data_IF_585611891207
#
_entry.id   IF_585611891207
#
_cell.length_a   1.000
_cell.length_b   1.000
_cell.length_c   1.000
_cell.angle_alpha   90.00
_cell.angle_beta   90.00
_cell.angle_gamma   90.00
#
_symmetry.space_group_name_H-M   'P 1'
#
loop_
_entity.id
_entity.type
_entity.pdbx_description
1 polymer ?
#
# COMPACT_ATOMS: atom_id res chain seq x y z
N UNK A 1 -11.67 0.85 0.05
CA UNK A 1 -13.31 0.98 -0.06
C UNK A 1 -13.56 -0.13 0.07
N UNK A 2 -14.64 -0.92 0.86
CA UNK A 2 -15.26 -2.60 -0.20
C UNK A 2 -14.76 -2.79 -1.23
N UNK A 3 -15.55 -1.94 -2.04
CA UNK A 3 -15.13 -1.94 -3.51
C UNK A 3 -13.98 -2.25 -4.23
N UNK A 4 -12.87 -1.18 -3.81
CA UNK A 4 -11.59 -1.26 -4.34
C UNK A 4 -11.27 -2.72 -3.85
N UNK A 5 -11.51 -3.07 -2.66
CA UNK A 5 -11.09 -4.48 -2.49
C UNK A 5 -11.17 -5.38 -3.50
N UNK A 6 -12.77 -5.69 -3.52
CA UNK A 6 -13.01 -7.05 -4.08
C UNK A 6 -12.70 -6.36 -5.95
N UNK A 7 -12.16 -5.32 -5.93
CA UNK A 7 -11.77 -5.12 -7.49
C UNK A 7 -10.01 -5.80 -7.68
N UNK A 8 -9.45 -5.48 -7.00
CA UNK A 8 -8.35 -6.07 -6.28
C UNK A 8 -8.57 -7.56 -5.86
N UNK A 9 -9.49 -8.46 -5.32
CA UNK A 9 -9.10 -9.28 -5.47
C UNK A 9 -9.50 -10.43 -6.94
N UNK A 10 -10.64 -9.49 -7.41
CA UNK A 10 -11.13 -9.80 -9.19
C UNK A 10 -9.58 -9.82 -9.87
N UNK A 11 -9.05 -9.07 -9.32
CA UNK A 11 -7.88 -8.86 -10.86
C UNK A 11 -6.00 -10.06 -10.01
N UNK A 12 -6.64 -10.21 -8.66
CA UNK A 12 -5.42 -10.90 -8.37
C UNK A 12 -5.37 -12.42 -8.44
N UNK A 13 -6.74 -12.61 -8.59
CA UNK A 13 -7.40 -13.93 -8.97
C UNK A 13 -7.21 -14.89 -10.32
N UNK A 14 -7.29 -14.06 -11.64
CA UNK A 14 -6.88 -14.06 -12.35
C UNK A 14 -5.71 -14.93 -12.99
N UNK A 15 -5.56 -15.88 -14.08
CA UNK A 15 -4.42 -16.62 -14.81
C UNK A 15 -3.41 -15.44 -15.46
N UNK A 16 -3.98 -14.45 -15.68
CA UNK A 16 -3.21 -13.24 -16.02
C UNK A 16 -3.05 -12.09 -14.90
N UNK A 17 -3.01 -12.41 -13.48
CA UNK A 17 -3.14 -11.51 -12.44
C UNK A 17 -1.48 -10.56 -12.65
N UNK A 18 -1.76 -9.37 -12.57
CA UNK A 18 -0.51 -7.95 -12.23
C UNK A 18 0.94 -8.99 -11.62
N UNK A 19 1.56 -8.97 -11.52
CA UNK A 19 2.73 -9.08 -11.05
C UNK A 19 3.05 -7.90 -10.60
N UNK A 20 2.95 -7.10 -10.51
CA UNK A 20 3.53 -5.41 -10.21
C UNK A 20 1.60 -4.16 -10.21
N UNK A 21 1.74 -3.38 -9.21
CA UNK A 21 0.68 -2.43 -8.71
C UNK A 21 1.19 -1.15 -8.77
N UNK A 22 1.03 -0.25 -9.18
CA UNK A 22 1.47 1.41 -8.90
C UNK A 22 0.01 1.72 -8.66
N UNK A 23 0.15 2.48 -7.52
CA UNK A 23 -0.87 3.41 -6.76
C UNK A 23 -0.55 4.61 -6.89
N UNK A 24 -1.72 5.65 -6.79
CA UNK A 24 -1.97 7.13 -7.09
C UNK A 24 -0.74 7.44 -5.63
N UNK A 25 -1.15 6.98 -4.33
CA UNK A 25 -0.29 7.82 -3.03
C UNK A 25 0.17 6.11 -2.97
N UNK A 26 0.99 7.13 -1.62
CA UNK A 26 1.49 6.07 -0.82
C UNK A 26 0.53 5.29 0.37
N UNK A 27 -0.39 6.59 0.56
CA UNK A 27 -1.42 5.19 1.65
C UNK A 27 -2.55 5.07 0.72
N UNK A 28 -2.58 4.41 0.01
CA UNK A 28 -3.26 3.68 -0.98
C UNK A 28 -2.24 2.40 -1.57
N UNK A 29 -1.03 2.34 -1.79
CA UNK A 29 -0.30 1.50 -1.76
C UNK A 29 0.16 0.82 -0.53
N UNK A 30 0.29 1.03 0.77
CA UNK A 30 -0.31 0.64 2.03
C UNK A 30 -1.23 -0.12 1.89
N UNK A 31 -2.20 0.23 1.65
CA UNK A 31 -3.82 -0.49 1.95
C UNK A 31 -3.79 -1.29 0.83
N UNK A 32 -3.01 -1.27 -0.29
CA UNK A 32 -3.17 -2.67 -1.17
C UNK A 32 -2.07 -3.61 -0.46
N UNK A 33 -1.03 -3.23 -0.14
CA UNK A 33 -0.54 -4.19 0.66
C UNK A 33 -0.55 -5.04 1.54
N UNK A 34 -1.46 -4.50 2.70
CA UNK A 34 -2.45 -5.19 3.48
C UNK A 34 -3.23 -6.11 3.25
N UNK A 35 -3.99 -5.38 1.78
CA UNK A 35 -5.09 -6.39 1.49
C UNK A 35 -4.68 -7.60 0.77
N UNK A 36 -3.52 -7.20 0.03
CA UNK A 36 -2.74 -8.55 -0.92
C UNK A 36 -2.60 -9.28 -0.26
N UNK A 37 -1.64 -8.85 1.52
CA UNK A 37 -1.36 -9.72 2.41
C UNK A 37 -2.61 -10.88 3.48
N UNK A 38 -3.68 -9.97 3.17
CA UNK A 38 -4.79 -10.51 3.44
C UNK A 38 -5.49 -11.81 2.55
N UNK A 39 -5.11 -11.74 1.61
CA UNK A 39 -5.04 -12.80 0.76
C UNK A 39 -4.12 -14.23 0.29
N UNK A 40 -3.32 -13.84 1.22
CA UNK A 40 -1.92 -14.98 1.36
C UNK A 40 -1.49 -14.72 0.49
N UNK A 41 -1.12 -13.77 -0.47
CA UNK A 41 -0.10 -13.51 -0.99
C UNK A 41 1.38 -12.55 -0.56
N UNK A 42 2.68 -12.35 -1.03
CA UNK A 42 3.47 -11.86 -0.50
C UNK A 42 4.03 -10.69 -1.61
N UNK A 43 3.95 -9.55 -0.71
CA UNK A 43 4.79 -8.22 -1.36
C UNK A 43 6.61 -8.23 -0.72
N UNK A 44 7.03 -8.29 -1.47
CA UNK A 44 7.16 -7.96 -3.10
C UNK A 44 7.54 -9.30 -3.97
N UNK A 45 7.09 -10.87 -3.41
CA UNK A 45 7.57 -11.84 -3.87
C UNK A 45 6.09 -11.97 -4.74
N UNK A 46 4.72 -11.97 -4.52
CA UNK A 46 3.91 -12.44 -5.53
C UNK A 46 3.26 -11.39 -6.53
N UNK A 47 3.35 -10.07 -5.64
CA UNK A 47 2.87 -8.86 -6.35
C UNK A 47 4.02 -7.91 -5.55
N UNK A 48 4.73 -6.70 -6.79
CA UNK A 48 5.14 -5.52 -6.39
C UNK A 48 4.29 -4.30 -6.22
N UNK A 49 4.45 -3.07 -5.43
CA UNK A 49 3.49 -2.51 -5.20
C UNK A 49 4.74 -1.06 -5.07
N UNK A 50 3.94 -0.41 -6.01
CA UNK A 50 5.15 1.04 -5.63
C UNK A 50 3.83 2.20 -5.36
N UNK A 51 4.38 3.22 -4.35
CA UNK A 51 3.31 4.33 -4.25
C UNK A 51 3.88 5.53 -5.04
N UNK A 52 3.31 6.49 -4.08
CA UNK A 52 3.89 7.91 -5.50
C UNK A 52 3.48 8.59 -4.02
N UNK A 53 4.59 10.27 -3.84
CA UNK A 53 4.25 11.20 -2.69
C UNK A 53 6.19 10.89 -1.69
N UNK A 54 6.10 9.89 -1.63
CA UNK A 54 7.44 9.52 -0.82
C UNK A 54 7.03 9.63 0.91
N UNK A 55 5.80 9.84 1.62
CA UNK A 55 5.66 10.06 2.75
C UNK A 55 6.15 9.06 3.96
N UNK A 56 6.67 9.98 5.16
CA UNK A 56 7.57 9.11 6.19
C UNK A 56 7.64 7.69 6.57
N UNK A 57 5.89 7.71 6.54
CA UNK A 57 5.92 6.32 7.60
C UNK A 57 5.88 4.91 6.27
N UNK A 58 6.56 5.30 4.82
CA UNK A 58 6.55 4.55 3.96
C UNK A 58 8.09 3.71 3.92
N UNK A 59 8.72 4.79 4.78
CA UNK A 59 10.12 4.02 5.34
C UNK A 59 10.11 3.11 6.26
N UNK A 60 9.02 3.57 7.20
CA UNK A 60 8.65 3.03 8.67
C UNK A 60 7.72 1.21 8.56
N UNK A 61 7.20 0.80 7.36
CA UNK A 61 6.97 -0.19 7.14
C UNK A 61 7.92 -1.29 6.91
N UNK A 62 7.98 -2.81 7.11
CA UNK A 62 8.09 -3.75 6.42
C UNK A 62 7.64 -4.95 5.82
N UNK A 63 8.17 -4.95 4.41
CA UNK A 63 8.99 -4.14 3.88
C UNK A 63 9.21 -2.34 3.81
N UNK A 64 10.07 -1.92 3.55
CA UNK A 64 10.09 -0.74 3.15
C UNK A 64 9.32 -0.12 1.71
N UNK A 65 8.52 1.05 1.73
CA UNK A 65 7.42 1.07 0.21
C UNK A 65 8.30 1.68 -0.66
N UNK A 66 8.42 1.17 -1.95
CA UNK A 66 8.74 1.87 -3.05
C UNK A 66 8.14 2.71 -3.66
N UNK A 67 8.34 3.99 -3.77
CA UNK A 67 7.79 5.34 -4.19
C UNK A 67 8.60 6.50 -5.14
N UNK A 68 7.70 6.85 -5.95
CA UNK A 68 7.77 8.51 -6.37
C UNK A 68 7.88 9.37 -5.70
N UNK A 69 8.67 9.84 -4.84
CA UNK A 69 9.21 10.91 -3.94
C UNK A 69 8.96 12.00 -3.99
N UNK A 70 7.71 13.11 -4.11
CA UNK A 70 7.37 14.06 -4.67
C UNK A 70 8.01 15.64 -3.64
N UNK A 71 8.67 16.54 -4.44
CA UNK A 71 8.75 17.43 -3.10
C UNK A 71 7.77 18.59 -2.80
N UNK A 72 7.27 17.67 -1.98
CA UNK A 72 5.68 18.43 -1.88
C UNK A 72 5.96 19.78 -1.06
N UNK A 73 7.29 19.82 0.21
CA UNK A 73 7.51 21.40 0.07
C UNK A 73 7.59 22.21 -0.60
N UNK A 74 8.62 21.98 -1.61
CA UNK A 74 9.01 23.04 -3.10
C UNK A 74 7.94 23.13 -3.40
N UNK A 75 7.09 22.41 -4.12
CA UNK A 75 5.35 22.79 -4.51
C UNK A 75 4.52 23.46 -3.51
N UNK A 76 4.91 23.14 -2.37
CA UNK A 76 3.58 24.65 -1.96
C UNK A 76 4.70 26.23 -1.43
N UNK A 77 6.01 26.02 -1.61
CA UNK A 77 6.91 27.04 -1.47
C UNK A 77 6.89 27.76 -3.02
N UNK A 78 6.98 27.23 -3.95
CA UNK A 78 6.85 27.87 -5.46
C UNK A 78 5.10 28.26 -5.59
N UNK A 79 4.58 27.42 -5.23
CA UNK A 79 2.78 27.75 -5.47
C UNK A 79 2.36 29.28 -4.95
N UNK A 80 3.16 29.13 -3.30
CA UNK A 80 3.06 30.33 -2.86
C UNK A 80 3.89 31.57 -3.69
N UNK A 81 4.98 31.28 -3.86
CA UNK A 81 5.82 32.18 -4.59
C UNK A 81 5.47 33.04 -5.86
N UNK A 82 4.36 32.01 -6.78
CA UNK A 82 3.79 31.93 -7.57
C UNK A 82 2.45 33.15 -7.47
N UNK A 83 1.74 32.64 -6.57
CA UNK A 83 0.38 33.38 -5.78
C UNK A 83 0.66 34.74 -5.90
N UNK A 84 2.09 35.52 -4.76
CA UNK A 84 1.95 36.61 -4.86
C UNK A 84 2.74 37.30 -6.15
N UNK A 85 3.53 36.70 -6.97
CA UNK A 85 3.53 37.58 -8.15
C UNK A 85 2.38 37.55 -9.51
N UNK A 86 1.42 36.74 -8.95
CA UNK A 86 0.14 36.94 -9.80
C UNK A 86 0.00 38.20 -9.57
N UNK A 87 -0.62 38.28 -8.08
CA UNK A 87 -0.88 39.52 -6.98
C UNK A 87 -0.50 40.62 -6.96
N UNK A 88 0.76 40.93 -7.43
CA UNK A 88 1.69 42.00 -7.21
C UNK A 88 2.08 42.54 -8.09
N UNK A 89 2.33 41.69 -9.87
CA UNK A 89 3.27 41.96 -10.74
C UNK A 89 2.42 41.60 -12.20
N UNK A 90 0.91 41.08 -11.81
CA UNK A 90 0.07 40.56 -13.27
C UNK A 90 0.89 39.53 -14.01
N UNK A 91 1.84 38.52 -13.04
CA UNK A 91 2.73 37.98 -14.06
C UNK A 91 1.84 36.77 -14.43
N UNK A 92 2.08 36.54 -16.06
CA UNK A 92 1.69 35.09 -16.52
C UNK A 92 1.45 33.71 -15.64
N UNK A 93 0.28 32.94 -15.71
CA UNK A 93 0.26 32.04 -15.55
C UNK A 93 0.94 30.61 -16.27
N UNK A 94 1.63 30.09 -15.38
CA UNK A 94 3.00 29.06 -16.01
C UNK A 94 2.90 27.87 -15.08
N UNK A 95 3.06 26.98 -15.85
CA UNK A 95 3.17 25.43 -15.51
C UNK A 95 4.49 25.59 -15.43
N UNK A 96 5.28 25.06 -13.82
CA UNK A 96 6.77 24.74 -13.44
C UNK A 96 6.46 23.15 -13.17
N UNK A 97 7.65 22.16 -13.80
CA UNK A 97 8.24 20.88 -13.23
C UNK A 97 9.09 21.20 -12.50
N UNK A 98 9.06 20.34 -11.25
CA UNK A 98 9.51 20.12 -10.14
C UNK A 98 10.48 19.02 -10.18
N UNK A 99 11.45 18.67 -9.86
CA UNK A 99 12.64 17.53 -10.18
C UNK A 99 11.95 16.35 -9.06
N UNK A 100 11.51 15.74 -9.27
CA UNK A 100 11.32 13.99 -8.53
C UNK A 100 12.17 13.19 -8.32
N UNK A 101 12.51 12.22 -7.39
CA UNK A 101 12.59 11.08 -7.37
C UNK A 101 12.08 9.72 -7.44
N UNK A 102 12.92 8.70 -7.85
CA UNK A 102 12.49 6.96 -7.53
C UNK A 102 12.62 6.96 -6.17
N UNK A 103 12.19 6.92 -5.04
CA UNK A 103 13.30 6.27 -3.70
C UNK A 103 12.87 4.61 -3.70
N UNK A 104 13.85 4.18 -4.07
CA UNK A 104 13.49 2.35 -3.70
C UNK A 104 13.34 2.09 -2.60
N UNK A 105 12.48 0.72 -2.35
CA UNK A 105 11.75 0.26 -1.79
C UNK A 105 12.47 -1.44 -1.35
N UNK A 106 11.85 -2.28 -0.21
CA UNK A 106 11.68 -3.44 -0.27
C UNK A 106 10.76 -4.32 -1.32
N UNK A 107 9.54 -3.13 -1.51
CA UNK A 107 8.18 -3.92 -1.83
C UNK A 107 8.26 -3.86 -3.60
N UNK A 108 9.28 -4.21 -4.36
CA UNK A 108 9.70 -4.48 -5.81
C UNK A 108 10.71 -5.61 -5.68
N UNK A 109 9.90 -6.36 -6.98
CA UNK A 109 10.80 -7.28 -7.01
C UNK A 109 11.10 -7.50 -8.67
N UNK A 110 12.10 -8.19 -9.39
CA UNK A 110 11.52 -8.77 -10.94
C UNK A 110 10.59 -9.50 -10.98
N UNK A 111 10.13 -9.11 -11.99
CA UNK A 111 8.75 -9.59 -13.13
C UNK A 111 9.41 -10.92 -12.89
N UNK A 112 8.60 -12.16 -12.38
CA UNK A 112 8.84 -13.41 -13.14
C UNK A 112 8.28 -13.39 -14.10
N UNK A 113 8.67 -14.68 -15.16
CA UNK A 113 8.52 -15.05 -16.48
C UNK A 113 7.17 -15.34 -16.66
N UNK A 114 6.64 -15.91 -15.69
CA UNK A 114 5.25 -16.37 -15.39
C UNK A 114 4.65 -16.07 -14.07
N UNK A 115 3.68 -15.57 -13.38
CA UNK A 115 2.44 -15.20 -12.13
C UNK A 115 3.17 -17.16 -12.02
N UNK A 116 3.29 -16.38 -10.02
CA UNK A 116 3.86 -17.69 -9.41
C UNK A 116 1.94 -18.52 -9.43
N UNK A 117 2.06 -19.48 -9.05
CA UNK A 117 0.61 -20.35 -8.94
C UNK A 117 0.06 -19.56 -7.44
N UNK A 118 -1.57 -19.36 -7.69
CA UNK A 118 -2.12 -18.99 -6.22
C UNK A 118 -1.73 -19.82 -5.09
N UNK A 119 -1.21 -19.32 -3.78
CA UNK A 119 -1.57 -20.45 -2.96
C UNK A 119 -2.53 -21.32 -3.05
N UNK A 120 -2.17 -22.41 -2.50
CA UNK A 120 -3.34 -22.87 -2.60
C UNK A 120 -4.24 -22.52 -1.00
N UNK A 121 -5.42 -22.62 -1.03
CA UNK A 121 -5.77 -22.20 0.43
C UNK A 121 -5.49 -23.20 1.37
N UNK A 122 -4.76 -22.86 2.65
CA UNK A 122 -4.24 -23.04 3.75
C UNK A 122 -5.65 -23.41 4.57
N UNK A 123 -5.94 -25.08 4.36
CA UNK A 123 -6.85 -25.16 5.55
C UNK A 123 -6.63 -24.60 6.69
N UNK A 124 -7.11 -24.67 7.48
CA UNK A 124 -7.06 -23.91 8.81
C UNK A 124 -7.18 -25.10 9.78
N UNK A 125 -5.87 -24.97 10.11
CA UNK A 125 -4.71 -25.58 11.18
C UNK A 125 -5.99 -26.01 12.31
N UNK A 126 -6.39 -27.25 12.19
CA UNK A 126 -7.40 -27.60 13.28
C UNK A 126 -7.15 -27.84 14.55
N UNK A 127 -6.06 -27.15 15.18
CA UNK A 127 -5.23 -27.39 16.35
C UNK A 127 -5.01 -25.66 16.96
N UNK A 128 -6.33 -25.35 17.38
CA UNK A 128 -6.16 -24.17 18.81
C UNK A 128 -7.46 -23.87 19.29
N UNK A 129 -8.24 -24.84 19.54
CA UNK A 129 -9.57 -24.41 20.00
C UNK A 129 -10.42 -26.04 20.86
N UNK A 130 -9.22 -26.50 21.39
CA UNK A 130 -9.98 -27.89 22.35
C UNK A 130 -9.48 -27.38 23.84
N UNK A 131 -10.19 -27.32 24.42
CA UNK A 131 -9.78 -27.07 25.81
C UNK A 131 -10.57 -25.67 26.85
N UNK A 132 -10.70 -25.19 27.15
CA UNK A 132 -10.97 -24.95 28.48
C UNK A 132 -12.73 -24.59 28.73
N UNK A 133 -13.55 -25.01 28.74
CA UNK A 133 -15.01 -24.98 29.37
C UNK A 133 -14.75 -24.94 31.09
N UNK A 134 -14.26 -23.85 31.82
CA UNK A 134 -14.30 -23.68 32.88
C UNK A 134 -15.73 -23.80 33.30
N UNK A 135 -16.39 -24.41 34.04
CA UNK A 135 -17.94 -24.66 35.05
C UNK A 135 -18.05 -23.28 35.78
N UNK A 136 -18.94 -22.89 35.95
CA UNK A 136 -19.19 -21.57 37.06
C UNK A 136 -19.76 -22.44 37.98
N UNK A 137 -18.26 -21.86 38.99
CA UNK A 137 -18.59 -22.54 40.67
C UNK A 137 -19.83 -21.53 41.06
N UNK A 138 -20.91 -22.54 41.45
CA UNK A 138 -21.45 -22.40 42.61
C UNK A 138 -21.30 -21.58 44.17
N UNK A 139 -21.77 -20.34 44.32
CA UNK A 139 -21.32 -19.66 45.68
C UNK A 139 -22.65 -20.09 46.58
N UNK A 140 -22.62 -20.44 47.85
CA UNK A 140 -23.59 -20.87 48.51
C UNK A 140 -23.86 -19.38 49.41
N UNK A 141 -25.51 -18.99 49.40
CA UNK A 141 -25.98 -17.69 50.26
C UNK A 141 -25.88 -17.86 51.46
N UNK A 142 -25.35 -16.50 52.56
CA UNK A 142 -25.21 -16.68 53.64
C UNK A 142 -25.31 -14.84 53.99
#
# INVERSE_FOLDING_TARGET
TAAHRAALEGLLAGAARPTGIICSNDLLALSVIAAVREMGLDVPADVSVAGFDGIAIGRLVSPPLATVHQPTRRMGERAVERLFDLMAHDAPRTVEWLPYELRPGGTLAAAPAQPAPLPHPVSPSASAVAGRTSAPSTLPQA
#
